data_IF_745702991816
#
_entry.id   IF_745702991816
#
_cell.length_a   1.000
_cell.length_b   1.000
_cell.length_c   1.000
_cell.angle_alpha   90.00
_cell.angle_beta   90.00
_cell.angle_gamma   90.00
#
_symmetry.space_group_name_H-M   'P 1'
#
loop_
_entity.id
_entity.type
_entity.pdbx_description
1 polymer ?
#
# COMPACT_ATOMS: atom_id res chain seq x y z
N UNK A 1 4.62 -1.60 8.11
CA UNK A 1 4.84 -2.70 6.73
C UNK A 1 6.47 -2.59 6.48
N UNK A 2 6.88 -1.56 5.93
CA UNK A 2 7.96 -0.99 5.53
C UNK A 2 9.44 -1.34 6.31
N UNK A 3 9.37 -1.44 7.74
CA UNK A 3 10.17 -1.41 8.86
C UNK A 3 10.27 -3.06 8.73
N UNK A 4 8.89 -3.65 9.18
CA UNK A 4 8.59 -5.40 9.02
C UNK A 4 9.56 -5.93 8.18
N UNK A 5 9.62 -5.92 7.12
CA UNK A 5 10.14 -5.89 6.00
C UNK A 5 11.28 -5.84 5.47
N UNK A 6 11.68 -4.82 5.88
CA UNK A 6 13.36 -4.30 5.92
C UNK A 6 14.21 -5.09 6.99
N UNK A 7 13.81 -4.71 8.11
CA UNK A 7 14.66 -4.97 9.64
C UNK A 7 14.35 -6.57 9.94
N UNK A 8 13.55 -6.99 9.21
CA UNK A 8 13.30 -8.40 10.23
C UNK A 8 13.30 -9.65 8.94
N UNK A 9 13.68 -10.71 9.70
CA UNK A 9 13.86 -12.03 8.75
C UNK A 9 13.03 -12.93 9.56
N UNK A 10 11.62 -13.60 8.35
CA UNK A 10 11.52 -15.38 8.85
C UNK A 10 12.40 -16.09 9.64
N UNK A 11 12.06 -16.41 10.80
CA UNK A 11 12.70 -17.06 11.32
C UNK A 11 12.14 -18.68 11.36
N UNK A 12 10.69 -18.62 11.90
CA UNK A 12 10.28 -19.84 11.74
C UNK A 12 8.59 -19.25 11.50
N UNK A 13 7.70 -20.54 10.72
CA UNK A 13 6.33 -20.48 10.57
C UNK A 13 5.46 -21.61 11.17
N UNK A 14 4.51 -21.50 11.81
CA UNK A 14 3.88 -22.03 12.32
C UNK A 14 2.36 -22.34 12.37
N UNK A 15 1.47 -23.05 11.63
CA UNK A 15 0.31 -22.59 11.58
C UNK A 15 -1.05 -21.87 12.08
N UNK A 16 -0.55 -20.06 11.67
CA UNK A 16 -1.41 -19.07 11.84
C UNK A 16 -0.15 -18.16 12.32
N UNK A 17 0.78 -18.21 12.84
CA UNK A 17 2.23 -17.32 13.32
C UNK A 17 3.20 -17.26 12.29
N UNK A 18 3.91 -16.16 11.90
CA UNK A 18 5.42 -16.03 11.55
C UNK A 18 5.64 -14.93 12.40
N UNK A 19 7.17 -16.09 12.75
CA UNK A 19 8.23 -15.74 14.06
C UNK A 19 9.10 -14.69 12.79
N UNK A 20 9.30 -13.69 13.31
CA UNK A 20 10.40 -12.79 13.03
C UNK A 20 11.47 -12.46 13.53
N UNK A 21 12.84 -12.83 13.10
CA UNK A 21 13.76 -12.22 13.76
C UNK A 21 14.28 -10.77 12.97
N UNK A 22 14.76 -9.75 14.35
CA UNK A 22 14.87 -8.74 14.15
C UNK A 22 16.71 -8.74 13.83
N UNK A 23 17.09 -8.61 12.32
CA UNK A 23 18.44 -8.80 11.58
C UNK A 23 18.53 -7.17 11.01
N UNK A 24 19.02 -5.99 11.46
CA UNK A 24 19.36 -4.95 10.90
C UNK A 24 20.28 -5.22 10.03
N UNK A 25 19.79 -4.68 8.56
CA UNK A 25 20.50 -4.64 7.55
C UNK A 25 21.41 -3.15 7.80
N UNK A 26 22.17 -3.48 8.20
CA UNK A 26 23.02 -1.99 8.65
C UNK A 26 22.39 -0.72 8.68
N UNK A 27 22.68 0.48 9.17
CA UNK A 27 22.41 1.64 9.54
C UNK A 27 22.12 2.81 8.57
N UNK A 28 22.36 1.96 6.75
CA UNK A 28 22.00 2.76 5.88
C UNK A 28 20.82 3.43 6.18
N UNK A 29 20.74 4.82 5.67
CA UNK A 29 18.90 5.21 5.10
C UNK A 29 18.98 4.30 4.27
N UNK A 30 17.21 4.38 4.33
CA UNK A 30 16.55 3.64 3.34
C UNK A 30 17.07 4.42 2.23
N UNK A 31 17.42 4.19 0.88
CA UNK A 31 17.13 4.58 -0.50
C UNK A 31 15.72 5.26 -0.57
N UNK A 32 15.44 6.68 -1.10
CA UNK A 32 14.24 6.73 -1.52
C UNK A 32 13.67 5.84 -2.79
N UNK A 33 13.04 5.28 -2.64
CA UNK A 33 12.40 4.46 -4.51
C UNK A 33 12.20 5.40 -5.35
N UNK A 34 12.50 5.14 -6.61
CA UNK A 34 12.59 5.67 -7.79
C UNK A 34 11.01 6.12 -7.80
N UNK A 35 10.55 7.46 -8.15
CA UNK A 35 9.66 7.30 -8.32
C UNK A 35 8.96 7.32 -10.16
N UNK A 36 8.13 6.89 -10.20
CA UNK A 36 7.28 6.53 -11.35
C UNK A 36 6.51 7.26 -11.86
N UNK A 37 5.44 7.31 -10.94
CA UNK A 37 4.60 8.55 -11.37
C UNK A 37 4.33 9.53 -10.38
N UNK A 38 3.78 11.09 -10.36
CA UNK A 38 3.09 11.69 -9.43
C UNK A 38 2.52 12.51 -10.84
N UNK A 39 1.04 12.27 -10.60
CA UNK A 39 -0.12 13.41 -11.14
C UNK A 39 -1.00 13.38 -10.32
N UNK A 40 -1.86 14.78 -10.95
CA UNK A 40 -2.76 15.06 -9.97
C UNK A 40 -3.86 14.15 -10.75
N UNK A 41 -4.96 14.04 -9.92
CA UNK A 41 -6.21 12.99 -10.33
C UNK A 41 -7.27 13.73 -9.61
N UNK A 42 -8.33 13.19 -10.25
CA UNK A 42 -9.76 13.75 -9.41
C UNK A 42 -10.21 12.16 -8.26
N UNK A 43 -10.96 12.90 -6.98
CA UNK A 43 -11.42 11.43 -6.43
C UNK A 43 -12.81 10.54 -7.31
N UNK A 44 -12.10 9.48 -7.56
CA UNK A 44 -13.63 8.82 -8.39
C UNK A 44 -12.54 8.17 -9.97
N UNK A 45 -11.43 9.11 -10.04
CA UNK A 45 -10.45 8.35 -11.32
C UNK A 45 -9.96 7.01 -11.04
N UNK A 46 -10.51 6.23 -12.30
CA UNK A 46 -9.41 5.19 -12.24
C UNK A 46 -8.03 5.16 -12.63
N UNK A 47 -6.84 4.86 -12.10
CA UNK A 47 -5.50 4.91 -12.24
C UNK A 47 -5.50 3.44 -12.43
N UNK A 48 -4.45 3.61 -13.76
CA UNK A 48 -3.74 1.73 -14.79
C UNK A 48 -2.84 2.04 -13.97
N UNK A 49 -1.96 0.50 -13.20
CA UNK A 49 -0.80 0.35 -12.84
C UNK A 49 -0.51 -0.79 -13.67
N UNK A 50 -0.68 -1.18 -14.42
CA UNK A 50 -0.71 -2.04 -15.18
C UNK A 50 1.14 -2.67 -15.61
N UNK A 51 1.57 -1.17 -16.24
CA UNK A 51 2.95 -1.14 -16.89
C UNK A 51 3.97 -1.31 -15.58
N UNK A 52 3.59 -1.43 -14.18
CA UNK A 52 4.51 -1.61 -13.24
C UNK A 52 4.33 -2.23 -12.45
N UNK A 53 3.26 -3.20 -12.13
CA UNK A 53 2.70 -4.24 -11.73
C UNK A 53 4.03 -5.25 -11.22
N UNK A 54 4.77 -5.55 -12.18
CA UNK A 54 5.46 -6.27 -11.60
C UNK A 54 7.29 -6.38 -10.76
N UNK A 55 6.67 -5.04 -10.06
CA UNK A 55 7.82 -4.69 -9.61
C UNK A 55 7.13 -3.94 -7.54
N UNK A 56 7.14 -4.24 -7.04
CA UNK A 56 7.13 -3.30 -5.48
C UNK A 56 6.69 -2.37 -6.04
N UNK A 57 5.58 -1.83 -5.38
CA UNK A 57 4.83 -0.35 -5.48
C UNK A 57 4.72 -0.38 -4.28
N UNK A 58 4.94 2.03 -4.19
CA UNK A 58 4.64 2.25 -2.69
C UNK A 58 3.65 2.78 -3.47
N UNK A 59 2.65 3.45 -2.72
CA UNK A 59 1.37 4.53 -3.38
C UNK A 59 1.51 5.67 -1.75
N UNK A 60 1.75 7.15 -2.13
CA UNK A 60 1.57 8.26 -1.61
C UNK A 60 0.20 8.73 -2.18
N UNK A 61 -0.41 9.45 -1.34
CA UNK A 61 -1.69 10.36 -1.68
C UNK A 61 -2.03 11.47 -0.76
N UNK A 62 -1.98 12.54 -1.13
CA UNK A 62 -2.06 13.89 -0.58
C UNK A 62 -3.78 14.11 -0.75
N UNK A 63 -4.39 13.71 0.06
CA UNK A 63 -5.79 14.40 0.17
C UNK A 63 -6.30 15.15 0.78
N UNK A 64 -6.42 16.40 0.84
CA UNK A 64 -6.81 18.10 1.20
C UNK A 64 -8.19 17.92 1.77
N UNK A 65 -8.71 18.33 2.66
CA UNK A 65 -10.05 18.73 2.68
C UNK A 65 -9.89 20.17 2.44
N UNK A 66 -11.12 20.58 1.82
CA UNK A 66 -11.75 21.55 1.32
C UNK A 66 -11.86 22.48 2.22
N UNK A 67 -12.48 23.67 2.04
CA UNK A 67 -12.57 25.24 3.15
C UNK A 67 -13.98 24.16 3.78
N UNK A 68 -15.06 23.66 2.59
CA UNK A 68 -16.28 22.96 3.41
C UNK A 68 -15.84 22.12 4.69
N UNK A 69 -15.20 21.17 3.86
CA UNK A 69 -14.78 20.45 4.96
C UNK A 69 -13.70 20.44 6.34
N UNK A 70 -12.99 21.58 5.89
CA UNK A 70 -12.20 22.09 7.67
C UNK A 70 -13.70 22.84 8.60
N UNK A 71 -14.61 23.50 7.69
CA UNK A 71 -15.45 24.09 8.81
C UNK A 71 -16.52 22.87 9.12
N UNK A 72 -16.89 22.01 8.23
CA UNK A 72 -17.77 20.86 9.08
C UNK A 72 -16.66 19.73 9.72
N UNK A 73 -16.09 20.08 9.65
CA UNK A 73 -15.14 19.12 10.51
C UNK A 73 -15.06 19.28 11.90
N UNK A 74 -15.57 20.77 12.59
CA UNK A 74 -15.94 20.90 13.77
C UNK A 74 -17.21 20.11 14.63
N UNK A 75 -18.25 20.97 13.63
CA UNK A 75 -19.40 20.07 14.08
C UNK A 75 -19.81 18.20 13.52
N UNK A 76 -19.27 17.91 12.55
CA UNK A 76 -19.37 16.59 11.92
C UNK A 76 -18.17 15.33 12.04
N UNK A 77 -18.57 14.04 11.62
CA UNK A 77 -17.44 13.43 11.10
C UNK A 77 -17.25 13.57 10.00
N UNK A 78 -15.81 13.44 9.32
CA UNK A 78 -15.69 13.30 8.04
C UNK A 78 -16.05 12.10 7.16
N UNK A 79 -16.91 12.39 6.07
CA UNK A 79 -17.14 11.15 5.38
C UNK A 79 -15.70 10.13 4.75
N UNK A 80 -15.88 9.21 4.31
CA UNK A 80 -14.96 7.82 4.76
C UNK A 80 -14.03 7.89 3.55
N UNK A 81 -13.49 7.73 3.12
CA UNK A 81 -12.69 7.56 2.20
C UNK A 81 -11.69 6.26 1.91
N UNK A 82 -12.38 5.45 0.47
CA UNK A 82 -11.41 4.02 0.36
C UNK A 82 -10.57 4.33 -0.63
N UNK A 83 -10.14 3.17 -0.28
CA UNK A 83 -9.22 3.10 -1.81
C UNK A 83 -9.61 2.15 -2.24
N UNK A 84 -9.76 1.73 -3.74
CA UNK A 84 -10.40 0.69 -4.51
C UNK A 84 -9.35 0.47 -5.25
N UNK A 85 -9.15 -0.94 -4.93
CA UNK A 85 -8.31 -1.80 -5.69
C UNK A 85 -9.13 -3.12 -6.68
N UNK A 86 -8.56 -3.08 -7.92
CA UNK A 86 -8.83 -4.00 -8.65
C UNK A 86 -7.35 -4.94 -9.08
N UNK A 87 -6.99 -5.85 -8.77
CA UNK A 87 -6.71 -7.13 -9.09
C UNK A 87 -6.59 -7.87 -10.46
N UNK A 88 -5.31 -8.30 -10.92
CA UNK A 88 -4.53 -8.99 -12.42
C UNK A 88 -5.50 -10.68 -12.33
N UNK A 89 -6.36 -10.68 -11.47
CA UNK A 89 -7.76 -12.07 -11.46
C UNK A 89 -9.04 -11.97 -11.40
N UNK A 90 -9.24 -10.31 -11.39
CA UNK A 90 -10.42 -9.75 -11.58
C UNK A 90 -10.99 -9.52 -10.32
N UNK A 91 -10.08 -9.65 -9.11
CA UNK A 91 -10.77 -9.24 -8.20
C UNK A 91 -10.98 -7.91 -7.64
N UNK A 92 -11.90 -7.24 -6.53
CA UNK A 92 -12.08 -5.93 -6.23
C UNK A 92 -12.16 -6.16 -5.06
N UNK A 93 -11.35 -5.03 -3.73
CA UNK A 93 -11.61 -4.95 -2.71
C UNK A 93 -11.09 -3.54 -2.37
N UNK A 94 -12.17 -2.73 -1.30
CA UNK A 94 -12.36 -1.44 -1.09
C UNK A 94 -11.82 -1.30 0.89
N UNK A 95 -10.87 -0.74 0.70
CA UNK A 95 -9.80 -0.12 2.09
C UNK A 95 -10.30 0.85 2.29
N UNK A 96 -10.82 0.85 3.44
CA UNK A 96 -10.80 1.93 4.05
C UNK A 96 -9.63 2.91 4.54
N UNK A 97 -9.08 4.15 3.89
CA UNK A 97 -7.82 5.18 3.81
C UNK A 97 -8.09 6.26 5.03
N UNK A 98 -7.32 6.35 6.09
CA UNK A 98 -7.09 7.93 6.96
C UNK A 98 -6.18 8.77 5.77
N UNK A 99 -7.25 10.06 5.35
CA UNK A 99 -6.58 11.28 4.61
C UNK A 99 -4.73 11.93 5.26
N UNK A 100 -5.11 11.48 7.03
CA UNK A 100 -4.24 12.01 7.53
C UNK A 100 -3.15 11.03 7.68
N UNK A 101 -3.10 9.85 6.94
CA UNK A 101 -2.43 8.94 7.16
C UNK A 101 -1.54 8.40 5.76
N UNK A 102 -2.51 9.20 4.84
CA UNK A 102 -1.73 8.89 3.02
C UNK A 102 -0.89 9.76 2.82
N UNK A 103 -0.25 10.86 3.17
CA UNK A 103 1.17 11.22 2.98
C UNK A 103 2.36 10.29 3.33
N UNK A 104 2.01 9.30 3.84
CA UNK A 104 3.19 8.50 4.69
C UNK A 104 3.01 7.25 3.13
N UNK A 105 4.02 7.12 2.72
CA UNK A 105 3.82 6.28 1.37
C UNK A 105 3.69 4.21 2.01
N UNK A 106 2.48 4.19 1.61
CA UNK A 106 2.53 2.39 1.97
C UNK A 106 2.63 1.74 0.59
N UNK A 107 2.69 0.36 0.69
CA UNK A 107 3.24 -0.34 -0.12
C UNK A 107 1.45 -0.69 -0.91
N UNK A 108 1.35 -0.94 -2.15
CA UNK A 108 0.37 -1.74 -2.90
C UNK A 108 0.42 -2.18 -3.55
N UNK A 109 1.34 -2.87 -3.95
CA UNK A 109 1.98 -3.94 -5.23
C UNK A 109 3.46 -4.67 -4.48
N UNK A 110 3.61 -5.74 -4.10
CA UNK A 110 2.37 -7.00 -4.15
C UNK A 110 1.09 -6.68 -3.12
N UNK A 111 -0.10 -6.84 -2.88
CA UNK A 111 -1.29 -6.89 -2.24
C UNK A 111 -0.42 -7.88 -1.01
N UNK A 112 -0.71 -7.01 0.21
CA UNK A 112 -0.08 -8.16 1.43
C UNK A 112 -0.95 -7.57 2.33
N UNK A 113 -2.01 -8.11 2.26
CA UNK A 113 -3.77 -7.88 3.49
C UNK A 113 -4.15 -9.35 4.56
N UNK A 114 -3.13 -9.83 4.18
CA UNK A 114 -3.34 -11.44 5.28
C UNK A 114 -1.72 -11.38 6.03
N UNK A 115 -1.69 -12.34 6.52
CA UNK A 115 -0.70 -12.78 7.59
C UNK A 115 -0.20 -14.19 6.36
N UNK A 116 -1.28 -14.96 5.88
CA UNK A 116 -0.50 -15.81 4.59
C UNK A 116 -0.08 -14.86 3.42
N UNK A 117 -0.60 -13.93 2.83
CA UNK A 117 0.34 -12.80 1.92
C UNK A 117 1.65 -12.44 2.73
N UNK A 118 2.09 -12.59 3.64
CA UNK A 118 3.23 -12.23 4.69
C UNK A 118 3.81 -12.97 4.24
N UNK A 119 3.70 -14.83 4.35
CA UNK A 119 3.98 -15.75 4.52
C UNK A 119 4.85 -16.22 2.88
N UNK A 120 3.84 -15.90 2.09
CA UNK A 120 3.88 -16.15 0.62
C UNK A 120 5.15 -14.90 0.10
N UNK A 121 4.56 -14.09 0.33
CA UNK A 121 5.97 -12.89 0.12
C UNK A 121 7.61 -13.33 0.53
N UNK A 122 7.73 -13.66 1.72
CA UNK A 122 9.02 -14.29 1.89
C UNK A 122 9.41 -15.95 1.59
N UNK A 123 8.31 -16.67 1.44
CA UNK A 123 8.66 -18.00 0.51
C UNK A 123 8.99 -17.83 -0.61
N UNK A 124 8.48 -16.29 -1.42
CA UNK A 124 8.87 -16.20 -3.21
C UNK A 124 7.38 -16.90 -3.62
N UNK A 125 6.61 -17.29 -3.10
CA UNK A 125 5.30 -17.56 -3.71
C UNK A 125 4.73 -16.42 -3.90
N UNK A 126 3.45 -16.52 -4.92
CA UNK A 126 3.16 -15.83 -5.87
C UNK A 126 1.87 -14.90 -5.20
N UNK A 127 2.01 -13.82 -5.14
CA UNK A 127 0.81 -12.65 -4.91
C UNK A 127 0.08 -12.23 -5.33
N UNK A 128 -0.63 -11.61 -5.26
CA UNK A 128 -2.09 -11.13 -5.79
C UNK A 128 -1.25 -9.42 -6.41
N UNK A 129 -1.43 -9.42 -7.82
CA UNK A 129 -0.59 -8.03 -7.94
C UNK A 129 -2.01 -7.13 -8.35
N UNK A 130 -1.46 -5.88 -8.11
CA UNK A 130 -2.60 -4.78 -8.46
C UNK A 130 -2.42 -4.23 -9.90
N UNK A 131 -3.68 -4.29 -10.61
CA UNK A 131 -3.91 -3.93 -12.01
C UNK A 131 -4.33 -1.93 -12.08
N UNK A 132 -5.70 -1.87 -10.77
CA UNK A 132 -5.94 -0.52 -10.76
C UNK A 132 -6.33 -0.19 -9.50
N UNK A 133 -6.30 0.87 -9.60
CA UNK A 133 -6.91 1.95 -8.33
C UNK A 133 -7.36 3.07 -8.48
N UNK A 134 -8.62 3.29 -7.25
CA UNK A 134 -9.70 4.67 -7.46
C UNK A 134 -9.76 4.87 -5.95
N UNK A 135 -10.02 5.91 -5.70
CA UNK A 135 -10.10 7.09 -4.57
C UNK A 135 -11.13 7.07 -4.32
N UNK A 136 -11.94 6.96 -3.73
CA UNK A 136 -13.50 7.29 -3.42
C UNK A 136 -14.09 7.51 -2.05
N UNK A 137 -14.97 7.77 -2.12
CA UNK A 137 -15.31 8.86 -1.02
C UNK A 137 -16.87 8.15 -0.74
N UNK A 138 -17.08 8.01 0.48
CA UNK A 138 -18.97 7.07 0.52
C UNK A 138 -18.96 8.13 2.19
N UNK A 139 -20.57 8.63 1.85
CA UNK A 139 -21.29 8.70 0.77
C UNK A 139 -21.09 9.67 -0.25
N UNK A 140 -21.30 9.58 -1.74
CA UNK A 140 -20.35 10.02 -2.82
C UNK A 140 -20.70 11.79 -2.86
N UNK A 141 -21.87 11.98 -2.34
CA UNK A 141 -22.56 13.35 -2.31
C UNK A 141 -21.89 14.19 -1.33
N UNK A 142 -20.53 13.82 -0.61
CA UNK A 142 -20.00 14.37 0.36
C UNK A 142 -18.56 14.58 -0.07
N UNK A 143 -18.44 14.06 -1.23
CA UNK A 143 -17.14 14.65 -2.02
C UNK A 143 -16.49 15.65 -2.07
N UNK A 144 -17.07 16.91 -1.86
CA UNK A 144 -17.22 18.39 -1.73
C UNK A 144 -16.61 18.65 -0.41
N UNK A 145 -16.13 17.71 0.65
CA UNK A 145 -15.68 18.27 1.75
C UNK A 145 -14.04 17.69 1.61
N UNK A 146 -13.46 16.97 0.88
CA UNK A 146 -12.11 17.05 -0.14
C UNK A 146 -11.94 18.17 -1.33
N UNK A 147 -11.00 18.53 -1.49
CA UNK A 147 -10.67 19.16 -2.82
C UNK A 147 -10.84 17.93 -3.90
N UNK A 148 -11.28 18.32 -4.80
CA UNK A 148 -11.24 17.74 -6.27
C UNK A 148 -10.40 16.77 -6.47
N UNK A 149 -8.98 17.91 -6.21
CA UNK A 149 -7.81 17.21 -7.13
C UNK A 149 -6.97 16.77 -5.82
N UNK A 150 -6.42 15.44 -6.00
CA UNK A 150 -5.47 14.96 -5.06
C UNK A 150 -4.26 14.26 -6.00
N UNK A 151 -3.46 14.52 -5.11
CA UNK A 151 -1.67 14.44 -5.95
C UNK A 151 -1.14 12.93 -5.20
N UNK A 152 -1.44 12.43 -6.48
CA UNK A 152 -1.24 10.73 -6.12
C UNK A 152 0.77 10.35 -6.55
N UNK A 153 1.32 9.93 -6.15
CA UNK A 153 3.09 9.67 -6.03
C UNK A 153 2.96 8.04 -5.78
N UNK A 154 3.58 7.85 -7.12
CA UNK A 154 4.27 6.30 -7.18
C UNK A 154 5.34 5.71 -7.18
N UNK A 155 6.26 5.11 -6.62
CA UNK A 155 7.64 4.95 -5.99
C UNK A 155 7.64 3.47 -6.42
N UNK A 156 8.43 3.44 -6.73
CA UNK A 156 9.43 1.76 -6.74
C UNK A 156 9.99 1.78 -4.98
N UNK A 157 9.20 0.16 -4.36
CA UNK A 157 9.81 0.28 -3.24
C UNK A 157 11.14 -0.18 -3.45
N UNK A 158 12.06 0.80 -2.08
CA UNK A 158 13.63 -0.04 -1.97
C UNK A 158 13.60 -1.59 -1.49
N UNK A 159 12.37 -1.82 -0.91
CA UNK A 159 12.64 -3.48 -0.01
C UNK A 159 12.14 -4.42 -1.53
N UNK A 160 13.73 -5.08 -1.59
CA UNK A 160 13.81 -6.09 -3.11
C UNK A 160 12.71 -6.91 -1.81
N UNK A 161 12.54 -8.01 -2.74
CA UNK A 161 12.31 -9.70 -2.20
C UNK A 161 13.39 -10.23 -1.84
N UNK A 162 13.32 -11.01 -0.46
CA UNK A 162 14.39 -11.56 0.15
C UNK A 162 14.88 -12.59 -0.47
N UNK A 163 16.11 -12.99 -1.28
CA UNK A 163 16.70 -13.77 -1.87
C UNK A 163 16.20 -14.82 -1.23
N UNK A 164 15.55 -15.98 -1.67
CA UNK A 164 15.53 -17.36 -0.55
C UNK A 164 16.76 -17.64 0.15
N UNK A 165 17.48 -17.50 0.92
CA UNK A 165 18.24 -18.29 1.32
C UNK A 165 18.03 -19.51 1.38
N UNK A 166 18.45 -20.77 0.65
CA UNK A 166 18.69 -22.00 0.34
C UNK A 166 18.55 -22.92 2.05
N UNK A 167 18.01 -21.91 2.79
CA UNK A 167 18.38 -23.05 4.22
C UNK A 167 16.99 -23.09 4.73
N UNK A 168 16.25 -22.47 4.21
CA UNK A 168 14.66 -22.63 5.00
C UNK A 168 14.03 -23.87 4.51
N UNK A 169 14.29 -24.68 2.85
CA UNK A 169 13.67 -26.00 2.47
C UNK A 169 14.47 -27.33 3.43
N UNK A 170 15.19 -26.85 4.13
CA UNK A 170 15.96 -27.98 4.79
C UNK A 170 14.86 -28.04 5.81
N UNK A 171 13.88 -27.73 6.13
CA UNK A 171 13.30 -28.31 8.04
C UNK A 171 11.81 -27.89 7.79
N UNK A 172 10.93 -28.51 6.64
CA UNK A 172 9.94 -28.70 6.64
C UNK A 172 9.71 -30.31 6.56
#
# INVERSE_FOLDING_TARGET
LKIILRDYQPLFSETGYLLLQHAPRGQGRVPEGKTLLTRQIKIGELIDIHTWNQQPLLLNLDIRKSWLGHLMSFFYRLPVVYLDLGTTDGGHQSYRILPTMTPSSFMINPLILRQSDLIDWYTGNSLKKLETFKVSVTPEWLQSFFQTDIVVTISESPVTLPALADSVTQKL
#
